data_IF_725150249520
#
_entry.id   IF_725150249520
#
_cell.length_a   1.000
_cell.length_b   1.000
_cell.length_c   1.000
_cell.angle_alpha   90.00
_cell.angle_beta   90.00
_cell.angle_gamma   90.00
#
_symmetry.space_group_name_H-M   'P 1'
#
loop_
_entity.id
_entity.type
_entity.pdbx_description
1 polymer ?
#
# COMPACT_ATOMS: atom_id res chain seq x y z
N UNK A 1 4.19 -13.64 51.14
CA UNK A 1 4.10 -13.40 50.14
C UNK A 1 3.36 -12.12 49.80
N UNK A 2 4.17 -10.92 49.88
CA UNK A 2 2.93 -9.33 49.27
C UNK A 2 2.51 -9.09 48.36
N UNK A 3 1.57 -8.67 48.38
CA UNK A 3 0.79 -8.37 47.35
C UNK A 3 1.75 -7.29 46.27
N UNK A 4 1.82 -7.62 45.30
CA UNK A 4 2.61 -6.82 44.16
C UNK A 4 1.17 -6.44 43.10
N UNK A 5 0.86 -4.72 44.11
CA UNK A 5 -0.44 -4.33 43.40
C UNK A 5 0.60 -3.59 42.20
N UNK A 6 0.84 -3.70 41.00
CA UNK A 6 1.25 -3.47 39.57
C UNK A 6 1.14 -1.78 39.61
N UNK A 7 1.90 -0.80 39.87
CA UNK A 7 1.92 0.57 40.44
C UNK A 7 0.84 0.98 39.30
N UNK A 8 -0.08 1.56 39.36
CA UNK A 8 -1.00 2.21 38.58
C UNK A 8 -0.73 2.92 37.75
N UNK A 9 -0.89 1.87 36.77
CA UNK A 9 0.11 2.92 35.13
C UNK A 9 -1.07 3.94 34.72
N UNK A 10 -0.67 5.36 35.06
CA UNK A 10 -1.44 6.39 34.90
C UNK A 10 -2.16 6.38 33.46
N UNK A 11 -3.05 6.44 32.72
CA UNK A 11 -3.39 6.26 31.13
C UNK A 11 -2.71 7.30 30.19
N UNK A 12 -2.44 5.90 29.66
CA UNK A 12 -1.05 6.92 28.49
C UNK A 12 -1.67 7.80 27.62
N UNK A 13 -1.40 8.98 27.90
CA UNK A 13 -1.74 10.12 26.97
C UNK A 13 -2.00 9.28 25.47
N UNK A 14 -3.17 9.96 24.66
CA UNK A 14 -3.71 9.61 23.50
C UNK A 14 -2.88 9.70 22.77
N UNK A 15 -2.61 9.34 21.55
CA UNK A 15 -2.12 9.38 20.47
C UNK A 15 -2.56 10.16 19.77
N UNK A 16 -2.63 11.45 19.23
CA UNK A 16 -2.71 12.21 18.53
C UNK A 16 -1.62 11.88 17.10
N UNK A 17 -2.10 11.37 16.12
CA UNK A 17 -1.40 11.25 14.64
C UNK A 17 -2.32 11.48 13.10
N UNK A 18 -1.77 12.27 12.25
CA UNK A 18 -2.48 12.55 11.20
C UNK A 18 -2.79 11.04 10.31
N UNK A 19 -3.55 10.99 9.44
CA UNK A 19 -3.92 9.72 8.28
C UNK A 19 -2.55 8.98 7.97
N UNK A 20 -1.63 9.78 7.20
CA UNK A 20 -1.14 9.52 6.40
C UNK A 20 0.57 8.84 7.52
N UNK A 21 0.40 9.74 8.40
CA UNK A 21 1.22 9.12 9.67
C UNK A 21 0.74 7.64 10.35
N UNK A 22 -0.47 7.45 11.16
CA UNK A 22 -1.58 6.07 11.10
C UNK A 22 -1.36 5.39 9.82
N UNK A 23 -1.10 5.58 8.92
CA UNK A 23 -0.68 4.71 7.49
C UNK A 23 0.42 3.85 7.40
N UNK A 24 1.72 5.15 7.88
CA UNK A 24 2.63 3.97 8.39
C UNK A 24 3.20 3.48 8.96
N UNK A 25 2.75 4.02 10.54
CA UNK A 25 2.14 3.30 11.94
C UNK A 25 1.96 1.95 12.11
N UNK A 26 0.95 1.56 11.05
CA UNK A 26 0.05 0.73 11.27
C UNK A 26 0.07 -0.39 9.88
N UNK A 27 1.59 -0.44 8.60
CA UNK A 27 2.13 -0.98 8.39
C UNK A 27 1.46 -0.62 7.05
N UNK A 28 1.16 0.31 6.66
CA UNK A 28 0.49 0.64 4.83
C UNK A 28 -1.11 0.33 4.91
N UNK A 29 -1.64 0.56 6.35
CA UNK A 29 -3.14 0.22 5.90
C UNK A 29 -3.86 0.99 5.26
N UNK A 30 -4.86 0.41 4.66
CA UNK A 30 -5.94 0.97 4.13
C UNK A 30 -6.42 2.10 4.05
N UNK A 31 -6.55 3.16 3.75
CA UNK A 31 -7.43 4.27 3.80
C UNK A 31 -9.02 4.13 4.43
N UNK A 32 -9.36 3.28 4.51
CA UNK A 32 -10.98 2.44 5.27
C UNK A 32 -10.21 2.11 6.63
N UNK A 33 -9.18 1.07 6.82
CA UNK A 33 -8.92 0.89 8.02
C UNK A 33 -8.32 2.07 9.02
N UNK A 34 -7.48 2.85 8.46
CA UNK A 34 -7.16 4.00 8.97
C UNK A 34 -8.59 4.70 9.64
N UNK A 35 -9.75 5.21 8.82
CA UNK A 35 -10.68 5.71 8.99
C UNK A 35 -11.00 5.06 10.53
N UNK A 36 -11.56 3.80 10.51
CA UNK A 36 -12.37 2.95 11.63
C UNK A 36 -10.74 2.90 12.50
N UNK A 37 -9.81 3.29 12.57
CA UNK A 37 -8.74 3.10 13.66
C UNK A 37 -9.15 3.39 14.75
N UNK A 38 -9.57 4.60 15.00
CA UNK A 38 -9.82 5.64 16.45
C UNK A 38 -11.55 4.49 17.09
N UNK A 39 -12.31 3.65 16.25
CA UNK A 39 -13.11 2.70 16.73
C UNK A 39 -12.18 1.37 17.30
N UNK A 40 -11.49 1.39 16.81
CA UNK A 40 -10.59 -0.83 16.95
C UNK A 40 -9.67 -0.11 18.06
N UNK A 41 -9.25 1.01 18.76
CA UNK A 41 -7.90 0.66 19.48
C UNK A 41 -8.37 2.23 20.68
N UNK A 42 -7.94 1.88 22.04
CA UNK A 42 -8.10 2.92 22.67
C UNK A 42 -6.75 4.07 22.78
N UNK A 43 -6.95 4.93 23.51
CA UNK A 43 -6.41 6.23 23.20
C UNK A 43 -5.55 6.44 21.76
N UNK A 44 -6.11 6.36 21.27
CA UNK A 44 -5.94 7.27 19.98
C UNK A 44 -6.62 7.69 19.27
N UNK A 45 -6.27 9.38 19.21
CA UNK A 45 -7.18 10.04 17.79
C UNK A 45 -6.57 10.35 16.92
N UNK A 46 -7.46 10.35 15.93
CA UNK A 46 -7.09 10.69 14.53
C UNK A 46 -7.34 12.85 14.20
N UNK A 47 -5.65 13.39 14.41
CA UNK A 47 -5.87 14.77 14.02
C UNK A 47 -6.91 14.85 12.93
N UNK A 48 -7.98 15.88 13.06
CA UNK A 48 -9.18 16.48 11.95
C UNK A 48 -8.01 16.77 10.85
N UNK A 49 -8.36 16.73 9.41
CA UNK A 49 -8.13 16.86 8.40
C UNK A 49 -6.92 15.79 7.62
N UNK A 50 -6.19 16.45 6.36
CA UNK A 50 -5.17 15.43 6.04
C UNK A 50 -6.06 14.20 4.95
N UNK A 51 -5.38 13.36 3.96
CA UNK A 51 -5.85 12.31 3.82
C UNK A 51 -4.87 11.44 4.02
N UNK A 52 -5.83 9.74 3.86
CA UNK A 52 -4.36 8.35 3.96
C UNK A 52 -3.95 8.71 2.63
N UNK A 53 -2.81 8.68 2.27
CA UNK A 53 -1.87 8.58 0.68
C UNK A 53 -2.52 7.69 0.11
N UNK A 54 -2.89 8.02 -1.12
CA UNK A 54 -3.39 7.16 -2.39
C UNK A 54 -2.25 5.86 -2.60
N UNK A 55 -2.65 4.84 -3.38
CA UNK A 55 -2.32 4.23 -3.86
C UNK A 55 -0.98 4.55 -4.43
N UNK A 56 -1.38 5.62 -5.38
CA UNK A 56 0.20 6.15 -5.76
C UNK A 56 0.64 6.85 -5.28
N UNK A 57 0.49 7.91 -4.10
CA UNK A 57 1.24 8.88 -3.12
C UNK A 57 2.18 8.69 -2.16
N UNK A 58 1.92 7.40 -1.89
CA UNK A 58 3.15 6.12 -1.13
C UNK A 58 3.61 5.28 -1.77
N UNK A 59 5.12 5.34 -1.96
CA UNK A 59 6.20 4.97 -2.85
C UNK A 59 6.28 3.31 -2.40
N UNK A 60 5.85 3.26 -1.27
CA UNK A 60 6.05 2.23 -0.81
C UNK A 60 4.48 0.81 -0.95
N UNK A 61 3.99 1.56 -0.66
CA UNK A 61 2.53 1.03 -1.18
C UNK A 61 2.15 0.38 -2.89
N UNK A 62 2.94 1.90 -2.89
CA UNK A 62 3.08 1.57 -5.08
C UNK A 62 4.23 0.18 -5.56
N UNK A 63 5.01 0.21 -4.59
CA UNK A 63 6.30 -1.16 -4.79
C UNK A 63 5.72 -2.30 -4.67
N UNK A 64 4.94 -2.06 -3.66
CA UNK A 64 4.68 -3.46 -2.79
C UNK A 64 3.27 -4.06 -3.85
N UNK A 65 2.29 -3.39 -4.25
CA UNK A 65 1.53 -3.27 -4.77
C UNK A 65 1.56 -3.56 -6.44
N UNK A 66 3.20 -3.54 -7.12
CA UNK A 66 3.73 -3.19 -8.33
C UNK A 66 2.91 -4.88 -9.12
N UNK A 67 1.85 -4.80 -9.91
CA UNK A 67 1.84 -5.97 -10.57
C UNK A 67 1.78 -5.64 -12.23
N UNK A 68 2.45 -6.56 -13.10
CA UNK A 68 2.30 -6.64 -14.28
C UNK A 68 0.72 -6.75 -14.89
N UNK A 69 0.41 -5.78 -15.59
CA UNK A 69 -0.99 -5.47 -15.92
C UNK A 69 -0.27 -6.18 -17.45
N UNK A 70 -0.22 -7.20 -18.11
CA UNK A 70 0.25 -7.98 -19.04
C UNK A 70 -1.34 -7.44 -20.35
N UNK A 71 -0.57 -6.21 -21.18
CA UNK A 71 -1.37 -5.97 -22.21
C UNK A 71 -1.88 -7.40 -23.36
N UNK A 72 -2.66 -6.90 -23.37
CA UNK A 72 -3.42 -7.89 -24.36
C UNK A 72 -3.79 -7.08 -25.57
N UNK A 73 -3.54 -5.98 -26.02
CA UNK A 73 -3.87 -5.23 -27.34
C UNK A 73 -3.11 -6.46 -28.06
N UNK A 74 -4.47 -6.68 -29.18
CA UNK A 74 -4.37 -7.37 -30.39
C UNK A 74 -3.15 -6.39 -31.53
N UNK A 75 -2.30 -7.07 -32.26
CA UNK A 75 -1.64 -6.36 -33.26
C UNK A 75 -1.98 -5.39 -33.83
N UNK A 76 -1.34 -4.40 -34.09
CA UNK A 76 -2.04 -3.12 -35.26
C UNK A 76 -1.95 -3.80 -36.29
N UNK A 77 -1.38 -4.68 -37.08
CA UNK A 77 -1.41 -5.10 -38.31
C UNK A 77 -1.23 -6.89 -38.59
N UNK A 78 -2.44 -7.35 -38.70
CA UNK A 78 -2.40 -8.76 -38.53
C UNK A 78 -2.02 -9.16 -39.79
N UNK A 79 -1.33 -10.71 -40.23
CA UNK A 79 -1.12 -11.14 -41.38
C UNK A 79 -1.89 -11.73 -41.74
N UNK A 80 -2.13 -10.88 -43.17
CA UNK A 80 -3.65 -11.26 -44.25
C UNK A 80 -3.17 -12.50 -45.21
N UNK A 81 -1.75 -12.81 -45.46
CA UNK A 81 -1.55 -13.70 -46.67
C UNK A 81 -0.12 -14.24 -46.20
N UNK A 82 0.84 -15.08 -47.18
CA UNK A 82 1.43 -16.09 -46.37
C UNK A 82 2.81 -15.20 -47.12
N UNK A 83 4.12 -15.57 -46.14
CA UNK A 83 5.26 -14.15 -46.73
C UNK A 83 4.54 -12.95 -46.55
N UNK A 84 3.43 -12.56 -45.76
CA UNK A 84 3.56 -10.66 -45.98
C UNK A 84 4.29 -9.94 -44.77
N UNK A 85 4.80 -10.73 -43.59
CA UNK A 85 5.78 -10.25 -42.99
C UNK A 85 6.87 -11.17 -42.28
N UNK A 86 8.08 -11.24 -42.04
CA UNK A 86 9.06 -11.88 -41.27
C UNK A 86 9.61 -11.14 -40.05
N UNK A 87 9.83 -12.11 -39.27
CA UNK A 87 10.32 -11.77 -37.72
C UNK A 87 11.58 -12.04 -37.87
N UNK A 88 12.59 -11.31 -37.75
CA UNK A 88 14.34 -11.46 -37.28
C UNK A 88 14.74 -11.10 -36.27
N UNK A 89 15.45 -11.94 -35.55
CA UNK A 89 15.82 -11.61 -34.36
C UNK A 89 17.17 -12.00 -34.23
N UNK A 90 18.36 -11.43 -33.94
CA UNK A 90 19.73 -11.85 -33.76
C UNK A 90 20.18 -11.93 -32.19
N UNK A 91 20.45 -13.40 -32.44
CA UNK A 91 20.63 -13.99 -31.17
C UNK A 91 22.63 -14.24 -31.03
N UNK A 92 23.26 -13.83 -30.88
CA UNK A 92 24.92 -13.52 -30.23
C UNK A 92 24.90 -15.44 -29.32
N UNK A 93 25.78 -15.98 -30.48
CA UNK A 93 25.65 -17.38 -29.48
C UNK A 93 27.68 -17.00 -29.24
N UNK A 94 27.94 -16.98 -27.73
CA UNK A 94 28.75 -17.58 -26.99
C UNK A 94 29.77 -18.80 -27.07
#
# INVERSE_FOLDING_TARGET
YGDWVKPLVAPKKPLWVNRSEAHRIWGHASAEAIEHLPEAVEGLELIPGGTVPGGADCSVCVKAKLMQIISRRPPTDPVQRPFYRVLLDLVQLL
#
